data_IF_631524372258
#
_entry.id   IF_631524372258
#
_cell.length_a   1.000
_cell.length_b   1.000
_cell.length_c   1.000
_cell.angle_alpha   90.00
_cell.angle_beta   90.00
_cell.angle_gamma   90.00
#
_symmetry.space_group_name_H-M   'P 1'
#
loop_
_entity.id
_entity.type
_entity.pdbx_description
1 polymer ?
#
# COMPACT_ATOMS: atom_id res chain seq x y z
N UNK A 1 4.05 3.52 22.84
CA UNK A 1 4.39 2.46 22.84
C UNK A 1 4.50 2.22 21.37
N UNK A 2 5.09 1.55 20.58
CA UNK A 2 5.20 0.75 19.50
C UNK A 2 3.94 -0.55 19.32
N UNK A 3 3.63 -0.75 20.51
CA UNK A 3 2.70 -2.34 20.49
C UNK A 3 2.00 -2.28 19.48
N UNK A 4 1.48 -2.78 18.56
CA UNK A 4 2.39 -3.78 17.64
C UNK A 4 1.62 -3.21 16.19
N UNK A 5 2.46 -2.84 15.04
CA UNK A 5 2.44 -2.60 14.19
C UNK A 5 1.67 -4.10 13.28
N UNK A 6 1.88 -4.88 13.86
CA UNK A 6 1.22 -6.61 13.62
C UNK A 6 -0.27 -6.71 14.36
N UNK A 7 -0.27 -6.19 15.57
CA UNK A 7 -1.19 -6.02 16.00
C UNK A 7 -2.91 -4.94 15.30
N UNK A 8 -1.81 -4.02 14.77
CA UNK A 8 -3.13 -2.94 14.20
C UNK A 8 -3.14 -3.45 12.95
N UNK A 9 -2.86 -4.00 11.98
CA UNK A 9 -3.22 -4.34 10.55
C UNK A 9 -3.69 -5.87 10.83
N UNK A 10 -3.34 -6.46 11.99
CA UNK A 10 -4.68 -7.76 12.09
C UNK A 10 -5.97 -7.54 12.89
N UNK A 11 -5.98 -6.28 13.67
CA UNK A 11 -7.33 -5.60 14.39
C UNK A 11 -8.07 -5.11 13.17
N UNK A 12 -7.81 -4.79 12.04
CA UNK A 12 -7.87 -3.92 10.72
C UNK A 12 -7.51 -4.68 9.87
N UNK A 13 -8.07 -5.49 9.57
CA UNK A 13 -7.70 -6.50 8.10
C UNK A 13 -8.72 -6.52 7.18
N UNK A 14 -9.32 -5.35 6.92
CA UNK A 14 -9.42 -4.71 5.53
C UNK A 14 -9.01 -3.96 5.18
N UNK A 15 -8.92 -2.50 6.12
CA UNK A 15 -7.94 -1.70 6.04
C UNK A 15 -6.61 -2.05 5.29
N UNK A 16 -5.98 -3.13 5.86
CA UNK A 16 -4.59 -3.91 5.66
C UNK A 16 -5.03 -4.37 4.39
N UNK A 17 -5.88 -5.49 3.98
CA UNK A 17 -6.11 -5.58 2.71
C UNK A 17 -6.16 -4.19 1.27
N UNK A 18 -6.93 -3.09 1.76
CA UNK A 18 -6.84 -2.36 1.16
C UNK A 18 -5.97 -1.52 0.85
N UNK A 19 -5.11 -1.55 1.29
CA UNK A 19 -3.65 -1.34 1.36
C UNK A 19 -2.77 -1.82 0.67
N UNK A 20 -3.02 -3.39 0.74
CA UNK A 20 -2.01 -4.23 -0.07
C UNK A 20 -2.49 -4.45 -1.83
N UNK A 21 -3.72 -3.94 -1.51
CA UNK A 21 -4.43 -3.76 -3.14
C UNK A 21 -4.23 -2.88 -3.69
N UNK A 22 -4.03 -1.34 -2.90
CA UNK A 22 -3.51 -0.36 -3.14
C UNK A 22 -2.08 -0.23 -3.91
N UNK A 23 -0.80 -0.85 -2.78
CA UNK A 23 0.20 -1.35 -3.34
C UNK A 23 0.27 -2.25 -4.84
N UNK A 24 -0.73 -3.20 -4.75
CA UNK A 24 -0.63 -4.07 -5.88
C UNK A 24 -1.01 -3.33 -7.20
N UNK A 25 -2.06 -2.29 -6.51
CA UNK A 25 -2.35 -1.72 -7.84
C UNK A 25 -1.27 -0.81 -8.93
N UNK A 26 -0.65 0.01 -8.10
CA UNK A 26 0.33 0.81 -8.28
C UNK A 26 1.49 0.13 -8.98
N UNK A 27 1.53 -0.80 -8.40
CA UNK A 27 3.48 -1.17 -9.28
C UNK A 27 2.93 -2.91 -9.90
N UNK A 28 2.11 -3.68 -9.58
CA UNK A 28 1.77 -4.54 -10.66
C UNK A 28 0.99 -4.37 -11.79
N UNK A 29 -0.16 -3.52 -11.50
CA UNK A 29 -1.57 -3.45 -12.24
C UNK A 29 -1.11 -2.32 -13.36
N UNK A 30 0.18 -1.65 -13.15
CA UNK A 30 0.12 -0.21 -14.00
C UNK A 30 1.49 -0.90 -14.75
N UNK A 31 1.49 -2.57 -14.82
CA UNK A 31 1.68 -3.04 -16.20
C UNK A 31 0.61 -3.72 -17.03
N UNK A 32 -0.57 -3.41 -16.48
CA UNK A 32 -1.87 -4.35 -17.78
C UNK A 32 -2.68 -3.42 -17.75
N UNK A 33 -2.72 -2.13 -17.36
CA UNK A 33 -4.01 -1.01 -17.36
C UNK A 33 -3.62 0.19 -18.33
N UNK A 34 -4.52 1.24 -18.53
CA UNK A 34 -4.19 2.11 -18.96
C UNK A 34 -3.72 2.90 -17.91
N UNK A 35 -2.98 4.37 -18.45
CA UNK A 35 -2.48 5.45 -17.37
C UNK A 35 -4.12 6.03 -16.84
N UNK A 36 -5.04 6.41 -17.35
CA UNK A 36 -6.53 6.72 -17.07
C UNK A 36 -7.08 5.34 -16.31
N UNK A 37 -7.35 4.64 -16.35
CA UNK A 37 -8.09 3.09 -15.89
C UNK A 37 -6.97 2.86 -14.43
N UNK A 38 -5.61 2.94 -14.33
CA UNK A 38 -4.77 2.79 -13.10
C UNK A 38 -5.07 4.06 -12.16
N UNK A 39 -5.25 5.53 -13.04
CA UNK A 39 -5.60 6.66 -12.15
C UNK A 39 -6.63 6.55 -11.23
N UNK A 40 -8.22 6.16 -11.96
CA UNK A 40 -9.41 5.68 -11.51
C UNK A 40 -9.33 4.99 -10.29
N UNK A 41 -8.52 3.55 -10.61
CA UNK A 41 -8.56 2.72 -9.27
C UNK A 41 -7.80 3.06 -8.29
N UNK A 42 -6.80 3.45 -8.39
CA UNK A 42 -6.47 4.07 -7.36
C UNK A 42 -6.27 4.94 -6.43
N UNK A 43 -7.39 6.07 -6.93
CA UNK A 43 -8.62 7.18 -6.38
C UNK A 43 -9.40 6.41 -5.80
N UNK A 44 -10.40 5.34 -6.28
CA UNK A 44 -11.11 5.00 -5.38
C UNK A 44 -10.82 4.05 -4.46
N UNK A 45 -9.17 3.34 -4.79
CA UNK A 45 -8.94 2.80 -3.85
C UNK A 45 -8.91 3.51 -2.40
N UNK A 46 -7.76 4.74 -2.49
CA UNK A 46 -7.26 5.85 -1.73
C UNK A 46 -8.81 6.42 -1.02
N UNK A 47 -9.78 6.59 -1.30
CA UNK A 47 -10.81 7.36 -0.81
C UNK A 47 -11.63 5.93 -0.08
N UNK A 48 -11.89 4.71 -0.74
CA UNK A 48 -12.19 3.62 0.55
C UNK A 48 -11.56 3.61 1.62
N UNK A 49 -9.99 3.57 1.57
CA UNK A 49 -9.02 3.53 2.96
C UNK A 49 -9.53 4.62 3.58
N UNK A 50 -9.58 5.96 3.44
CA UNK A 50 -9.49 7.13 3.99
C UNK A 50 -10.75 7.12 4.19
N UNK A 51 -11.95 6.55 3.63
CA UNK A 51 -12.82 6.56 4.84
C UNK A 51 -13.68 5.26 5.84
N UNK A 52 -12.51 4.08 5.31
CA UNK A 52 -12.31 3.47 6.95
C UNK A 52 -11.42 3.72 7.99
N UNK A 53 -10.82 4.54 7.84
CA UNK A 53 -9.87 5.33 8.64
C UNK A 53 -10.65 6.18 9.74
N UNK A 54 -11.82 6.71 8.92
CA UNK A 54 -12.37 7.81 9.74
C UNK A 54 -13.45 7.00 10.95
N UNK A 55 -13.30 5.47 10.79
CA UNK A 55 -13.96 4.67 11.83
C UNK A 55 -13.07 4.41 12.59
N UNK A 56 -11.81 4.05 12.37
CA UNK A 56 -10.89 3.57 13.88
C UNK A 56 -10.80 4.46 15.29
N UNK A 57 -11.04 4.02 16.02
CA UNK A 57 -11.60 4.42 17.25
C UNK A 57 -10.24 4.86 18.19
N UNK A 58 -9.47 3.80 17.65
CA UNK A 58 -7.44 4.04 18.75
C UNK A 58 -6.74 5.03 17.83
N UNK A 59 -6.44 6.15 17.95
CA UNK A 59 -5.41 7.17 17.72
C UNK A 59 -4.49 6.73 17.50
N UNK A 60 -3.48 5.46 17.93
CA UNK A 60 -2.81 5.06 17.66
C UNK A 60 -2.49 4.28 16.53
N UNK A 61 -3.71 3.51 16.21
CA UNK A 61 -4.02 2.72 15.31
C UNK A 61 -4.18 3.42 14.27
N UNK A 62 -4.96 4.53 13.94
CA UNK A 62 -5.40 5.56 13.02
C UNK A 62 -4.03 5.83 12.71
N UNK A 63 -2.87 6.31 13.49
CA UNK A 63 -1.56 6.70 12.56
C UNK A 63 -0.65 6.00 11.92
N UNK A 64 -0.87 4.36 12.70
CA UNK A 64 -0.35 3.14 11.99
C UNK A 64 -0.56 3.54 10.35
N UNK A 65 -2.11 3.41 9.85
CA UNK A 65 -2.50 2.85 8.94
C UNK A 65 -2.57 4.38 8.05
N UNK A 66 -2.74 5.12 8.56
CA UNK A 66 -2.27 6.45 7.72
C UNK A 66 -1.38 6.54 7.39
N UNK A 67 0.46 6.32 8.44
CA UNK A 67 1.75 6.06 7.67
C UNK A 67 1.92 5.31 6.59
N UNK A 68 1.04 3.65 6.48
CA UNK A 68 1.20 3.21 5.38
C UNK A 68 0.73 3.57 3.81
N UNK A 69 -0.72 3.72 4.66
CA UNK A 69 -1.26 5.00 3.25
C UNK A 69 -0.02 5.76 2.95
N UNK A 70 0.25 6.94 3.40
CA UNK A 70 0.97 7.97 2.97
C UNK A 70 2.76 6.96 2.44
N UNK A 71 3.02 6.18 2.55
CA UNK A 71 4.12 5.72 2.69
C UNK A 71 4.48 4.95 1.08
N UNK A 72 3.01 4.35 0.86
CA UNK A 72 2.86 3.20 -0.47
C UNK A 72 2.68 4.87 -0.96
N UNK A 73 2.05 5.62 -1.01
CA UNK A 73 1.81 6.81 -2.04
C UNK A 73 3.46 7.55 -2.53
N UNK A 74 3.97 7.94 -1.53
CA UNK A 74 5.01 8.85 -1.45
C UNK A 74 6.03 7.32 -2.22
N UNK A 75 5.79 6.22 -3.06
CA UNK A 75 6.46 5.30 -3.55
C UNK A 75 6.42 5.62 -4.58
N UNK A 76 7.22 5.92 -5.47
CA UNK A 76 7.70 5.83 -6.49
C UNK A 76 7.69 4.39 -7.47
N UNK A 77 8.70 3.78 -7.34
CA UNK A 77 9.21 3.07 -7.63
C UNK A 77 9.97 1.91 -6.86
N UNK A 78 9.20 0.50 -7.26
CA UNK A 78 9.81 -0.63 -6.40
C UNK A 78 10.11 -2.10 -7.24
N UNK A 79 11.38 -2.58 -6.95
CA UNK A 79 11.54 -4.02 -7.24
C UNK A 79 10.36 -5.10 -7.29
N UNK A 80 9.36 -5.02 -6.57
CA UNK A 80 9.26 -6.58 -5.66
C UNK A 80 8.54 -7.11 -6.50
N UNK A 81 7.87 -6.66 -7.89
CA UNK A 81 7.25 -7.75 -8.57
C UNK A 81 8.56 -7.57 -9.88
N UNK A 82 9.63 -7.20 -9.70
CA UNK A 82 10.64 -7.88 -10.56
C UNK A 82 11.60 -9.09 -10.44
N UNK A 83 11.62 -10.00 -12.04
CA UNK A 83 12.32 -10.85 -11.84
C UNK A 83 13.98 -10.60 -11.47
N UNK A 84 14.86 -11.71 -11.68
CA UNK A 84 16.18 -12.04 -11.55
C UNK A 84 15.94 -12.70 -13.23
N UNK A 85 17.49 -13.07 -13.40
CA UNK A 85 17.60 -13.70 -14.91
C UNK A 85 16.91 -15.20 -15.17
N UNK A 86 16.57 -15.53 -14.00
CA UNK A 86 16.24 -17.17 -13.56
C UNK A 86 14.89 -17.15 -13.94
N UNK A 87 14.20 -15.67 -13.90
CA UNK A 87 12.73 -15.46 -13.86
C UNK A 87 12.54 -15.85 -12.22
N UNK A 88 12.97 -15.80 -11.15
CA UNK A 88 13.03 -15.63 -9.60
C UNK A 88 12.58 -14.26 -8.88
N UNK A 89 12.08 -14.61 -8.00
CA UNK A 89 11.82 -13.03 -7.20
C UNK A 89 13.01 -12.38 -6.77
N UNK A 90 13.76 -11.36 -6.88
CA UNK A 90 15.19 -10.61 -6.40
C UNK A 90 15.28 -10.72 -4.95
N UNK A 91 16.06 -11.30 -4.39
CA UNK A 91 16.18 -11.48 -3.00
C UNK A 91 16.62 -10.53 -2.02
N UNK A 92 16.01 -9.21 -2.90
CA UNK A 92 15.98 -7.86 -2.32
C UNK A 92 15.05 -7.05 -2.68
N UNK A 93 14.11 -5.83 -1.48
CA UNK A 93 13.57 -4.84 -1.96
C UNK A 93 14.36 -3.33 -2.24
N UNK A 94 13.56 -2.93 -3.10
CA UNK A 94 14.21 -1.48 -3.48
C UNK A 94 13.35 -0.37 -3.68
N UNK A 95 13.17 0.52 -2.67
CA UNK A 95 11.95 1.65 -3.06
C UNK A 95 12.66 2.56 -3.01
N UNK A 96 12.06 3.99 -4.17
CA UNK A 96 11.98 4.90 -4.23
C UNK A 96 11.11 6.07 -3.79
N UNK A 97 11.17 6.58 -3.00
CA UNK A 97 10.46 7.63 -1.83
C UNK A 97 10.79 9.02 -2.92
N UNK A 98 9.27 9.60 -2.47
CA UNK A 98 9.20 11.48 -3.01
C UNK A 98 8.74 11.94 -1.76
N UNK A 99 8.61 12.48 -0.76
CA UNK A 99 7.89 12.56 0.69
C UNK A 99 7.13 13.84 0.82
#
# INVERSE_FOLDING_TARGET
DLGDIASTLNNHTDIARELTRLFKTRFYLARKLTADDLEDKQQRLEQAILSALDDVQVLNEDRILRRYLDLIKATLRTNFYQTDANGQNKAYFSFKFDP
#
